data_IF_238668737744
#
_entry.id   IF_238668737744
#
_cell.length_a   1.000
_cell.length_b   1.000
_cell.length_c   1.000
_cell.angle_alpha   90.00
_cell.angle_beta   90.00
_cell.angle_gamma   90.00
#
_symmetry.space_group_name_H-M   'P 1'
#
loop_
_entity.id
_entity.type
_entity.pdbx_description
1 polymer ?
#
# COMPACT_ATOMS: atom_id res chain seq x y z
N UNK A 1 -24.94 -26.23 11.55
CA UNK A 1 -23.62 -25.34 10.55
C UNK A 1 -23.88 -23.98 11.68
N UNK A 2 -22.82 -23.83 12.61
CA UNK A 2 -22.68 -22.92 13.30
C UNK A 2 -22.15 -21.74 12.91
N UNK A 3 -23.15 -20.83 13.02
CA UNK A 3 -22.27 -18.94 11.74
C UNK A 3 -21.26 -19.08 13.33
N UNK A 4 -20.16 -18.90 12.39
CA UNK A 4 -18.92 -18.45 13.24
C UNK A 4 -19.47 -17.11 14.27
N UNK A 5 -19.38 -16.99 15.34
CA UNK A 5 -19.79 -15.35 15.90
C UNK A 5 -18.85 -14.58 15.42
N UNK A 6 -19.51 -13.65 15.22
CA UNK A 6 -18.87 -12.02 14.74
C UNK A 6 -17.37 -12.21 15.81
N UNK A 7 -16.07 -11.97 15.01
CA UNK A 7 -14.77 -11.58 15.69
C UNK A 7 -15.02 -10.58 16.52
N UNK A 8 -14.67 -10.72 17.78
CA UNK A 8 -14.24 -9.27 18.63
C UNK A 8 -13.49 -8.79 18.03
N UNK A 9 -12.51 -8.72 16.71
CA UNK A 9 -11.48 -8.26 16.40
C UNK A 9 -11.07 -7.01 16.12
N UNK A 10 -12.20 -5.79 15.52
CA UNK A 10 -12.00 -4.36 15.67
C UNK A 10 -11.46 -4.11 17.02
N UNK A 11 -12.25 -4.42 18.27
CA UNK A 11 -12.56 -4.19 19.25
C UNK A 11 -11.11 -4.75 19.82
N UNK A 12 -10.57 -5.84 19.54
CA UNK A 12 -9.27 -6.28 19.95
C UNK A 12 -8.05 -5.90 19.49
N UNK A 13 -8.26 -5.68 18.01
CA UNK A 13 -7.36 -4.19 16.99
C UNK A 13 -7.09 -2.61 17.76
N UNK A 14 -8.39 -2.43 18.08
CA UNK A 14 -8.44 -0.95 19.19
C UNK A 14 -7.65 -1.15 20.34
N UNK A 15 -7.99 -2.04 21.04
CA UNK A 15 -7.71 -2.84 22.27
C UNK A 15 -5.85 -2.21 22.78
N UNK A 16 -4.98 -2.93 21.12
CA UNK A 16 -3.97 -2.73 21.17
C UNK A 16 -3.86 -1.55 21.00
N UNK A 17 -4.22 -0.94 19.77
CA UNK A 17 -3.88 0.59 19.74
C UNK A 17 -4.11 1.20 21.09
N UNK A 18 -4.95 1.16 21.81
CA UNK A 18 -5.02 1.78 23.48
C UNK A 18 -3.96 1.69 24.23
N UNK A 19 -3.56 0.15 24.07
CA UNK A 19 -2.28 -0.12 24.78
C UNK A 19 -0.94 0.81 24.36
N UNK A 20 -0.56 1.07 23.08
CA UNK A 20 0.25 1.98 22.46
C UNK A 20 0.25 3.65 22.42
N UNK A 21 -1.62 4.10 22.95
CA UNK A 21 -1.49 5.47 22.45
C UNK A 21 -2.14 6.38 23.88
N UNK A 22 -2.89 5.44 24.51
CA UNK A 22 -4.00 5.99 25.77
C UNK A 22 -5.29 6.07 25.39
N UNK A 23 -5.96 6.11 26.77
CA UNK A 23 -7.20 5.33 26.84
C UNK A 23 -8.26 6.47 26.23
N UNK A 24 -8.47 7.81 26.23
CA UNK A 24 -8.84 8.83 25.39
C UNK A 24 -9.31 8.53 23.87
N UNK A 25 -8.91 7.93 22.91
CA UNK A 25 -8.93 7.74 21.60
C UNK A 25 -9.83 6.65 21.67
N UNK A 26 -10.23 5.79 22.56
CA UNK A 26 -10.70 4.26 22.07
C UNK A 26 -12.52 4.53 22.04
N UNK A 27 -13.06 5.53 22.90
CA UNK A 27 -14.44 6.08 22.07
C UNK A 27 -15.08 6.27 21.21
N UNK A 28 -13.92 7.40 20.63
CA UNK A 28 -14.24 7.79 19.30
C UNK A 28 -13.87 6.78 18.28
N UNK A 29 -12.85 6.16 18.11
CA UNK A 29 -12.40 4.86 17.16
C UNK A 29 -13.55 3.78 17.39
N UNK A 30 -14.01 3.24 18.54
CA UNK A 30 -15.66 2.44 18.76
C UNK A 30 -16.52 2.95 17.75
N UNK A 31 -16.92 4.18 17.79
CA UNK A 31 -17.82 4.89 16.55
C UNK A 31 -17.73 4.17 15.66
N UNK A 32 -16.23 3.58 14.63
CA UNK A 32 -16.18 3.56 13.48
C UNK A 32 -16.54 2.26 12.86
N UNK A 33 -16.57 1.40 14.18
CA UNK A 33 -17.11 0.57 13.68
C UNK A 33 -18.31 -0.17 13.13
N UNK A 34 -19.19 0.56 13.30
CA UNK A 34 -20.25 0.35 11.90
C UNK A 34 -19.90 0.88 10.57
N UNK A 35 -19.06 1.31 10.73
CA UNK A 35 -18.38 2.03 8.96
C UNK A 35 -17.30 1.35 8.56
N UNK A 36 -16.70 0.47 9.28
CA UNK A 36 -15.49 -0.65 9.17
C UNK A 36 -16.32 -2.12 8.36
N UNK A 37 -15.70 -2.42 7.15
CA UNK A 37 -15.83 -3.70 6.28
C UNK A 37 -14.89 -4.65 6.45
N UNK A 38 -15.22 -6.13 7.19
CA UNK A 38 -14.56 -6.95 7.36
C UNK A 38 -13.44 -7.51 6.04
N UNK A 39 -11.83 -7.78 5.67
CA UNK A 39 -11.56 -8.13 4.72
C UNK A 39 -10.44 -9.32 5.17
N UNK A 40 -10.72 -10.17 4.28
CA UNK A 40 -10.20 -11.32 4.21
C UNK A 40 -9.12 -11.46 3.09
N UNK A 41 -7.74 -11.68 3.87
CA UNK A 41 -6.81 -11.52 2.43
C UNK A 41 -5.47 -12.68 3.05
N UNK A 42 -5.72 -13.39 1.87
CA UNK A 42 -4.87 -15.07 1.75
C UNK A 42 -3.22 -14.64 1.83
N UNK A 43 -2.40 -15.84 2.10
CA UNK A 43 -1.28 -15.81 1.98
C UNK A 43 -0.75 -15.25 0.23
N UNK A 44 0.53 -14.45 0.06
CA UNK A 44 0.82 -14.17 -1.06
C UNK A 44 -0.45 -12.89 -1.99
N UNK A 45 -1.33 -12.49 -1.34
CA UNK A 45 -2.46 -11.73 -2.01
C UNK A 45 -2.26 -10.30 -1.25
N UNK A 46 -2.47 -9.27 -2.69
CA UNK A 46 -2.27 -7.76 -1.99
C UNK A 46 -3.53 -7.04 -1.92
N UNK A 47 -3.41 -6.43 -1.00
CA UNK A 47 -4.49 -5.48 -0.99
C UNK A 47 -5.00 -4.78 -1.99
N UNK A 48 -4.04 -4.13 -2.85
CA UNK A 48 -4.38 -3.52 -3.61
C UNK A 48 -3.30 -3.68 -5.10
N UNK A 49 -3.70 -3.51 -6.07
CA UNK A 49 -3.03 -3.91 -7.41
C UNK A 49 -1.68 -2.61 -7.18
N UNK A 50 -0.60 -2.95 -7.50
CA UNK A 50 0.97 -2.54 -7.59
C UNK A 50 1.62 -2.55 -9.04
N UNK A 51 2.60 -1.94 -9.03
CA UNK A 51 3.47 -1.69 -10.36
C UNK A 51 3.90 -3.17 -10.77
N UNK A 52 4.15 -3.90 -9.60
CA UNK A 52 4.73 -5.53 -9.56
C UNK A 52 3.31 -6.81 -10.35
N UNK A 53 2.23 -6.09 -9.70
CA UNK A 53 0.96 -6.90 -10.02
C UNK A 53 0.10 -6.39 -10.35
N UNK A 54 -0.65 -5.94 -11.02
CA UNK A 54 -1.64 -4.71 -11.22
C UNK A 54 -3.08 -4.82 -10.99
N UNK A 55 -3.44 -6.67 -11.89
CA UNK A 55 -4.45 -6.96 -11.64
C UNK A 55 -4.36 -8.29 -10.07
N UNK A 56 -3.79 -7.89 -9.36
CA UNK A 56 -3.81 -8.91 -7.76
C UNK A 56 -4.06 -8.61 -6.97
N UNK A 57 -4.46 -6.65 -6.83
CA UNK A 57 -4.93 -6.20 -5.47
C UNK A 57 -6.37 -7.08 -5.42
N UNK A 58 -6.92 -7.43 -4.26
CA UNK A 58 -8.13 -7.95 -3.68
C UNK A 58 -8.95 -6.66 -3.72
N UNK A 59 -8.89 -5.85 -3.25
CA UNK A 59 -9.50 -4.30 -3.08
C UNK A 59 -8.76 -3.26 -4.63
N UNK A 60 -10.28 -2.77 -5.12
CA UNK A 60 -9.85 -1.95 -6.21
C UNK A 60 -9.14 -0.34 -5.52
N UNK A 61 -8.63 0.27 -6.09
CA UNK A 61 -7.72 1.41 -5.91
C UNK A 61 -8.53 2.67 -5.52
N UNK A 62 -9.55 2.57 -5.86
CA UNK A 62 -10.99 3.54 -5.46
C UNK A 62 -10.60 3.61 -3.78
N UNK A 63 -10.85 2.21 -3.47
CA UNK A 63 -11.38 1.64 -2.21
C UNK A 63 -10.30 1.26 -1.39
N UNK A 64 -8.98 2.44 -1.78
CA UNK A 64 -8.15 2.79 -0.44
C UNK A 64 -8.55 3.41 1.07
N UNK A 65 -8.11 2.93 1.87
CA UNK A 65 -8.68 3.39 2.94
C UNK A 65 -7.69 3.01 4.23
N UNK A 66 -8.19 3.09 5.66
CA UNK A 66 -7.77 2.54 6.92
C UNK A 66 -7.76 1.04 7.08
N UNK A 67 -6.97 0.41 7.32
CA UNK A 67 -6.89 -1.05 7.89
C UNK A 67 -6.25 -1.39 9.24
N UNK A 68 -7.38 -1.72 10.00
CA UNK A 68 -7.18 -2.30 11.27
C UNK A 68 -6.70 -3.91 11.32
N UNK A 69 -5.41 -4.32 11.69
CA UNK A 69 -5.16 -5.82 11.43
C UNK A 69 -5.60 -6.22 12.84
N UNK A 70 -6.38 -7.07 12.33
CA UNK A 70 -6.93 -8.36 13.14
C UNK A 70 -6.03 -9.39 13.39
N UNK A 71 -5.78 -10.11 12.41
CA UNK A 71 -5.10 -11.70 12.24
C UNK A 71 -4.30 -11.40 11.42
N UNK A 72 -3.02 -12.09 11.75
CA UNK A 72 -2.33 -12.21 10.59
C UNK A 72 -0.73 -10.94 10.49
N UNK A 73 -0.16 -11.45 8.82
CA UNK A 73 1.23 -10.91 9.20
C UNK A 73 1.22 -10.33 7.55
N UNK A 74 1.00 -8.64 7.35
CA UNK A 74 1.28 -7.83 5.92
C UNK A 74 2.97 -7.48 6.11
N UNK A 75 3.32 -7.78 4.77
CA UNK A 75 4.82 -7.20 4.64
C UNK A 75 4.34 -5.91 4.14
N UNK A 76 5.11 -5.13 3.49
CA UNK A 76 4.89 -3.76 2.96
C UNK A 76 6.18 -3.56 1.77
N UNK A 77 6.66 -4.04 0.68
CA UNK A 77 7.11 -4.26 -0.22
C UNK A 77 7.10 -2.68 -0.93
N UNK A 78 8.35 -2.19 -1.47
CA UNK A 78 8.89 -1.11 -2.31
C UNK A 78 9.49 -1.42 -3.72
N UNK A 79 9.17 -1.14 -4.75
CA UNK A 79 9.85 -1.78 -5.87
C UNK A 79 11.21 -0.89 -5.86
N UNK A 80 12.39 -1.33 -6.00
CA UNK A 80 13.51 -0.43 -5.67
C UNK A 80 13.85 0.79 -7.15
N UNK A 81 13.02 0.12 -8.05
CA UNK A 81 13.16 1.08 -8.91
C UNK A 81 11.91 2.02 -9.15
N UNK A 82 11.00 1.98 -8.39
CA UNK A 82 10.21 3.12 -8.48
C UNK A 82 11.10 4.08 -6.87
N UNK A 83 11.98 3.86 -6.17
CA UNK A 83 12.32 4.68 -5.26
C UNK A 83 14.04 6.10 -5.72
N UNK A 84 14.52 5.44 -6.59
CA UNK A 84 15.26 5.88 -7.67
C UNK A 84 14.43 7.26 -8.63
N UNK A 85 14.93 8.37 -8.41
CA UNK A 85 14.64 9.73 -9.08
C UNK A 85 14.88 9.19 -10.76
N UNK A 86 14.85 8.47 -11.41
CA UNK A 86 14.88 8.47 -12.68
C UNK A 86 13.84 8.50 -13.70
N UNK A 87 12.58 9.23 -13.04
CA UNK A 87 11.37 9.98 -13.23
C UNK A 87 11.90 11.10 -13.93
N UNK A 88 13.11 11.66 -14.09
CA UNK A 88 13.43 12.88 -14.81
C UNK A 88 13.66 12.17 -16.43
N UNK A 89 14.16 11.20 -16.59
CA UNK A 89 14.19 10.96 -18.14
C UNK A 89 13.50 10.47 -19.06
N UNK A 90 12.23 9.86 -17.98
CA UNK A 90 10.86 9.61 -19.12
C UNK A 90 9.89 11.04 -19.16
N UNK A 91 10.03 11.92 -18.64
CA UNK A 91 9.46 13.06 -19.02
C UNK A 91 9.71 14.10 -20.04
N UNK A 92 11.15 13.73 -20.54
CA UNK A 92 11.81 14.25 -21.63
C UNK A 92 11.64 13.70 -23.07
N UNK A 93 10.62 13.28 -23.19
CA UNK A 93 10.50 12.45 -24.33
C UNK A 93 9.05 13.23 -24.62
N UNK A 94 8.34 13.99 -24.18
CA UNK A 94 7.49 14.76 -25.25
C UNK A 94 7.56 15.98 -25.18
N UNK A 95 8.11 16.91 -26.64
CA UNK A 95 7.60 17.99 -26.69
C UNK A 95 8.72 19.04 -26.73
N UNK A 96 10.20 18.36 -27.01
CA UNK A 96 11.04 19.40 -27.19
C UNK A 96 12.37 19.33 -28.44
N UNK A 97 11.48 19.76 -29.69
CA UNK A 97 12.16 20.29 -30.73
C UNK A 97 13.62 20.22 -30.92
N UNK A 98 14.50 19.43 -30.49
CA UNK A 98 15.95 19.57 -30.52
C UNK A 98 16.36 18.86 -31.85
N UNK A 99 15.93 20.57 -32.82
CA UNK A 99 16.80 20.43 -33.86
C UNK A 99 17.86 20.63 -33.47
N UNK A 100 18.75 19.82 -34.18
CA UNK A 100 20.87 19.54 -34.39
C UNK A 100 21.18 19.72 -33.14
N UNK A 101 21.59 18.54 -32.75
CA UNK A 101 22.87 18.02 -32.05
C UNK A 101 23.27 16.49 -32.88
N UNK A 102 23.88 16.58 -33.72
CA UNK A 102 25.04 15.32 -34.61
C UNK A 102 25.94 15.16 -33.84
N UNK A 103 25.53 14.70 -32.41
CA UNK A 103 26.35 14.03 -31.50
C UNK A 103 26.63 12.62 -31.88
N UNK A 104 28.03 12.26 -32.18
CA UNK A 104 28.45 10.52 -32.54
C UNK A 104 28.10 9.72 -32.16
N UNK A 105 27.12 9.07 -32.27
CA UNK A 105 25.93 8.26 -31.74
C UNK A 105 26.37 6.89 -31.74
N UNK A 106 27.55 6.26 -31.61
CA UNK A 106 28.16 4.68 -31.24
C UNK A 106 28.07 4.31 -29.85
N UNK A 107 28.30 5.66 -29.05
CA UNK A 107 28.92 4.59 -27.48
C UNK A 107 27.55 4.97 -26.69
N UNK A 108 26.13 5.60 -27.12
CA UNK A 108 25.42 6.07 -25.77
C UNK A 108 24.76 4.44 -26.30
N UNK A 109 24.04 3.92 -27.29
CA UNK A 109 23.60 2.70 -27.92
C UNK A 109 23.99 1.84 -26.87
N UNK A 110 25.50 1.20 -27.04
CA UNK A 110 26.59 0.03 -25.86
C UNK A 110 26.24 0.36 -24.75
N UNK A 111 25.99 1.59 -24.27
CA UNK A 111 25.85 2.21 -22.61
C UNK A 111 24.36 1.56 -22.36
N UNK A 112 23.35 1.76 -23.36
CA UNK A 112 21.73 1.63 -23.35
C UNK A 112 21.92 0.02 -23.09
N UNK A 113 22.52 -0.70 -24.32
CA UNK A 113 21.87 -2.03 -23.98
C UNK A 113 22.78 -2.74 -22.87
N UNK A 114 23.96 -2.25 -22.59
CA UNK A 114 24.44 -2.59 -21.15
C UNK A 114 23.80 -2.12 -20.28
N UNK A 115 23.03 -1.57 -19.62
CA UNK A 115 22.15 -1.30 -19.15
C UNK A 115 20.90 -1.89 -19.06
N UNK A 116 20.89 -2.38 -19.77
CA UNK A 116 19.51 -3.25 -20.03
C UNK A 116 19.88 -4.90 -20.13
N UNK A 117 21.01 -5.29 -20.66
CA UNK A 117 21.42 -6.87 -20.25
C UNK A 117 22.08 -7.16 -18.92
N UNK A 118 22.36 -5.98 -17.55
CA UNK A 118 22.96 -6.03 -16.63
C UNK A 118 20.79 -5.96 -15.27
N UNK A 119 20.00 -5.89 -15.95
CA UNK A 119 18.63 -5.77 -15.27
C UNK A 119 18.69 -7.41 -14.73
N UNK A 120 19.69 -7.38 -13.44
CA UNK A 120 19.04 -8.50 -12.56
C UNK A 120 17.55 -8.54 -12.03
N UNK A 121 16.84 -9.23 -11.76
CA UNK A 121 15.52 -9.09 -11.99
C UNK A 121 15.29 -8.43 -10.18
N UNK A 122 14.68 -6.93 -10.68
CA UNK A 122 14.74 -6.17 -9.58
C UNK A 122 13.69 -7.28 -8.31
N UNK A 123 14.32 -7.29 -7.20
CA UNK A 123 13.46 -7.89 -6.06
C UNK A 123 13.25 -7.25 -5.38
N UNK A 124 11.79 -6.61 -4.72
CA UNK A 124 10.73 -5.74 -4.31
C UNK A 124 11.95 -6.01 -3.06
N UNK A 125 12.19 -4.64 -2.25
CA UNK A 125 12.91 -4.48 -1.17
C UNK A 125 12.10 -4.07 0.20
N UNK A 126 11.93 -5.01 1.12
CA UNK A 126 10.91 -4.71 2.19
C UNK A 126 10.90 -3.78 3.39
N UNK A 127 10.10 -3.23 3.21
CA UNK A 127 10.25 -1.75 3.96
C UNK A 127 10.04 -2.46 5.71
N UNK A 128 8.57 -3.28 6.00
CA UNK A 128 8.43 -3.57 7.60
C UNK A 128 7.39 -4.99 6.85
N UNK A 129 7.39 -5.32 8.45
CA UNK A 129 5.93 -6.64 8.66
C UNK A 129 5.29 -5.98 9.64
N UNK A 130 3.44 -5.79 9.32
CA UNK A 130 2.55 -5.55 10.11
C UNK A 130 2.14 -6.38 10.77
N UNK A 131 1.78 -5.97 11.85
CA UNK A 131 1.34 -7.68 12.46
C UNK A 131 -0.35 -6.45 13.14
N UNK A 132 -0.99 -7.97 14.25
CA UNK A 132 -2.14 -7.42 15.03
C UNK A 132 -1.99 -6.42 15.74
N UNK A 133 -3.08 -5.40 15.64
CA UNK A 133 -2.76 -4.13 16.65
C UNK A 133 -2.69 -2.92 15.55
N UNK A 134 -1.62 -3.17 14.26
CA UNK A 134 -1.32 -2.20 13.92
C UNK A 134 -2.38 -1.76 12.88
N UNK A 135 -2.56 0.06 12.51
CA UNK A 135 -3.11 0.85 11.50
C UNK A 135 -2.59 0.55 10.57
N UNK A 136 -2.65 0.57 9.13
CA UNK A 136 -2.23 1.06 7.96
C UNK A 136 -3.24 1.76 7.25
N UNK A 137 -2.35 2.58 6.36
CA UNK A 137 -3.22 3.56 5.28
C UNK A 137 -3.36 4.94 6.22
N UNK A 138 -3.02 5.17 7.39
CA UNK A 138 -3.41 6.79 8.28
C UNK A 138 -2.04 7.81 7.27
N UNK A 139 -1.10 7.32 7.08
CA UNK A 139 0.38 7.79 6.21
C UNK A 139 -0.28 8.33 5.08
N UNK A 140 -0.68 7.56 4.16
CA UNK A 140 -1.45 7.85 3.18
C UNK A 140 -2.81 8.94 3.40
N UNK A 141 -3.64 8.58 4.48
CA UNK A 141 -4.73 10.24 4.48
C UNK A 141 -4.36 11.03 4.76
N UNK A 142 -3.27 10.80 5.71
CA UNK A 142 -2.88 12.45 6.49
C UNK A 142 -1.61 13.62 5.30
N UNK A 143 -1.35 12.43 4.74
CA UNK A 143 -0.09 13.02 3.59
C UNK A 143 -0.61 13.22 2.27
N UNK A 144 -2.03 12.98 1.69
CA UNK A 144 -2.23 12.54 0.35
C UNK A 144 -1.34 12.16 -0.66
N UNK A 145 -0.35 11.37 0.21
CA UNK A 145 0.65 11.02 -0.35
C UNK A 145 0.27 9.15 -0.96
N UNK A 146 -0.15 8.89 -2.23
CA UNK A 146 -0.94 7.69 -3.00
C UNK A 146 0.83 7.04 -2.61
N UNK A 147 0.82 5.61 -1.91
CA UNK A 147 1.42 4.53 -2.38
C UNK A 147 2.79 4.48 -1.57
N UNK A 148 2.94 4.06 -0.09
CA UNK A 148 4.27 3.67 0.47
C UNK A 148 4.81 2.60 0.02
N UNK A 149 4.12 1.45 -0.45
CA UNK A 149 4.57 0.46 -0.79
C UNK A 149 3.02 -0.63 -1.52
N UNK A 150 3.62 -1.73 -1.71
CA UNK A 150 2.62 -2.93 -1.93
C UNK A 150 2.70 -3.59 -0.90
N UNK A 151 1.21 -3.77 -0.24
CA UNK A 151 0.93 -4.65 0.89
C UNK A 151 0.81 -5.98 0.45
N UNK A 152 1.12 -6.98 1.00
CA UNK A 152 1.48 -8.12 0.09
C UNK A 152 0.93 -9.06 1.89
N UNK A 153 0.11 -10.44 1.85
CA UNK A 153 0.08 -11.30 3.30
C UNK A 153 1.17 -12.34 3.02
N UNK A 154 1.99 -12.58 4.18
CA UNK A 154 2.60 -13.28 4.52
C UNK A 154 1.70 -14.49 5.22
N UNK A 155 0.47 -13.93 5.76
CA UNK A 155 -0.04 -15.30 6.07
C UNK A 155 -1.39 -14.85 5.79
N UNK A 156 -2.27 -15.92 6.44
CA UNK A 156 -4.10 -15.41 6.56
C UNK A 156 -4.42 -14.10 6.99
N UNK A 157 -4.45 -13.51 6.54
CA UNK A 157 -5.01 -12.00 7.43
C UNK A 157 -6.56 -11.89 7.15
N UNK A 158 -6.80 -11.33 8.59
CA UNK A 158 -8.56 -10.89 9.11
C UNK A 158 -8.17 -9.54 9.18
N UNK A 159 -8.89 -8.26 8.54
CA UNK A 159 -8.19 -6.80 8.65
C UNK A 159 -9.93 -6.25 8.38
N UNK A 160 -9.96 -5.30 9.19
CA UNK A 160 -11.33 -4.44 9.50
C UNK A 160 -10.87 -3.44 8.24
N UNK A 161 -11.73 -2.52 7.16
CA UNK A 161 -11.07 -2.01 6.45
C UNK A 161 -12.50 -0.75 6.42
N UNK A 162 -11.88 0.48 6.84
CA UNK A 162 -12.70 1.97 6.92
C UNK A 162 -12.16 2.35 5.46
N UNK A 163 -13.17 2.74 4.07
CA UNK A 163 -12.73 3.67 3.11
C UNK A 163 -11.94 4.96 3.40
N UNK A 164 -11.65 5.70 2.59
CA UNK A 164 -11.58 6.83 3.22
C UNK A 164 -12.52 7.79 2.67
N UNK A 165 -13.39 7.39 1.59
CA UNK A 165 -14.54 7.99 1.53
C UNK A 165 -15.81 7.84 2.30
N UNK A 166 -15.79 7.00 3.50
CA UNK A 166 -16.81 6.76 4.45
C UNK A 166 -15.94 8.10 5.23
N UNK A 167 -14.95 7.47 5.48
CA UNK A 167 -13.85 8.80 6.68
C UNK A 167 -14.24 9.93 6.52
N UNK A 168 -14.08 10.37 4.94
CA UNK A 168 -14.81 11.75 4.50
C UNK A 168 -16.23 12.42 4.62
N UNK A 169 -17.16 11.15 4.59
CA UNK A 169 -17.89 11.82 4.68
C UNK A 169 -18.43 11.92 6.50
N UNK A 170 -18.45 10.73 7.43
CA UNK A 170 -17.72 11.05 8.66
C UNK A 170 -17.21 12.69 9.44
N UNK A 171 -16.30 12.55 8.44
CA UNK A 171 -16.16 14.41 9.08
C UNK A 171 -16.63 15.30 8.21
N UNK A 172 -17.95 15.03 7.94
CA UNK A 172 -18.57 16.55 7.77
C UNK A 172 -19.67 16.49 8.84
N UNK A 173 -20.18 15.29 9.21
CA UNK A 173 -21.12 15.32 9.98
C UNK A 173 -21.10 15.53 11.13
#
# INVERSE_FOLDING_TARGET
TGRPSPPDGLPRALSQIETFQGVACLEHLKGLEKYTIPVKVLPNQYLFGCDLNPNRGILPEHKRGLFFIEKGTLRIERDPDCALTRQLTKRIKSNSSIGHMNARSATVGKLADLMKANRTPSRPFRLAKMGPGWVIGAVEGCSGLRNPGAYAAITECWLYHLPYSELERIERD
#
